data_IF_531061521668
#
_entry.id   IF_531061521668
#
_cell.length_a   1.000
_cell.length_b   1.000
_cell.length_c   1.000
_cell.angle_alpha   90.00
_cell.angle_beta   90.00
_cell.angle_gamma   90.00
#
_symmetry.space_group_name_H-M   'P 1'
#
loop_
_entity.id
_entity.type
_entity.pdbx_description
1 polymer ?
#
# COMPACT_ATOMS: atom_id res chain seq x y z
N UNK A 1 -13.23 -0.79 6.18
CA UNK A 1 -13.67 -1.92 5.33
C UNK A 1 -12.59 -2.17 4.82
N UNK A 2 -12.70 -1.16 3.60
CA UNK A 2 -11.48 -1.19 2.59
C UNK A 2 -9.89 -1.77 3.26
N UNK A 3 -9.86 -1.55 4.63
CA UNK A 3 -7.92 -1.62 4.98
C UNK A 3 -7.84 -2.94 5.47
N UNK A 4 -8.90 -3.53 5.63
CA UNK A 4 -9.02 -4.67 6.61
C UNK A 4 -8.81 -5.80 5.45
N UNK A 5 -9.42 -5.78 4.59
CA UNK A 5 -9.77 -6.39 3.49
C UNK A 5 -8.57 -6.66 2.47
N UNK A 6 -7.97 -5.21 2.30
CA UNK A 6 -6.08 -5.17 2.12
C UNK A 6 -5.15 -5.51 3.03
N UNK A 7 -5.04 -5.82 4.16
CA UNK A 7 -4.51 -6.21 5.26
C UNK A 7 -4.86 -7.94 5.30
N UNK A 8 -5.36 -8.57 4.55
CA UNK A 8 -5.95 -9.35 4.65
C UNK A 8 -5.35 -10.67 3.84
N UNK A 9 -5.44 -9.74 2.66
CA UNK A 9 -5.22 -10.16 1.22
C UNK A 9 -3.55 -10.13 1.11
N UNK A 10 -2.80 -9.03 1.34
CA UNK A 10 -1.44 -8.47 1.35
C UNK A 10 -0.59 -9.21 2.03
N UNK A 11 -1.59 -9.77 3.53
CA UNK A 11 -0.41 -10.48 4.59
C UNK A 11 -0.28 -12.08 3.85
N UNK A 12 -1.74 -12.74 3.48
CA UNK A 12 -1.63 -13.67 2.60
C UNK A 12 -0.73 -13.70 1.87
N UNK A 13 -0.58 -12.90 0.92
CA UNK A 13 0.52 -12.77 -0.62
C UNK A 13 2.10 -12.57 -0.37
N UNK A 14 2.16 -11.73 0.87
CA UNK A 14 3.57 -11.71 1.52
C UNK A 14 4.25 -12.66 2.25
N UNK A 15 3.64 -14.02 2.88
CA UNK A 15 3.68 -14.79 3.40
C UNK A 15 4.17 -16.18 2.04
N UNK A 16 2.92 -15.99 0.95
CA UNK A 16 2.99 -17.16 0.00
C UNK A 16 4.26 -16.50 -1.00
N UNK A 17 4.34 -15.49 -1.16
CA UNK A 17 5.70 -15.04 -2.11
C UNK A 17 6.91 -15.67 -1.68
N UNK A 18 7.36 -15.75 -0.72
CA UNK A 18 8.49 -15.96 0.64
C UNK A 18 8.12 -17.16 0.47
N UNK A 19 7.62 -18.06 0.61
CA UNK A 19 7.33 -19.34 0.22
C UNK A 19 7.60 -20.09 -1.14
N UNK A 20 6.85 -19.50 -1.92
CA UNK A 20 7.55 -19.69 -3.58
C UNK A 20 9.15 -19.31 -3.53
N UNK A 21 9.49 -18.22 -3.60
CA UNK A 21 10.75 -18.41 -3.31
C UNK A 21 11.58 -19.51 -2.86
N UNK A 22 11.61 -18.93 -1.62
CA UNK A 22 11.90 -20.68 -0.97
C UNK A 22 12.07 -22.33 -1.36
N UNK A 23 11.16 -22.23 -2.35
CA UNK A 23 10.80 -23.21 -2.59
C UNK A 23 11.81 -23.78 -4.10
N UNK A 24 11.61 -22.55 -4.49
CA UNK A 24 12.91 -22.46 -6.02
C UNK A 24 14.13 -22.69 -5.48
N UNK A 25 14.79 -22.19 -3.97
CA UNK A 25 15.83 -21.98 -3.90
C UNK A 25 16.32 -23.27 -3.03
N UNK A 26 17.87 -23.95 -3.47
CA UNK A 26 18.61 -24.75 -2.57
C UNK A 26 18.77 -23.96 -0.89
N UNK A 27 18.47 -25.01 0.12
CA UNK A 27 18.55 -24.45 1.69
C UNK A 27 19.52 -23.34 1.60
N UNK A 28 21.01 -23.82 1.16
CA UNK A 28 21.87 -23.24 1.18
C UNK A 28 21.64 -21.85 0.99
N UNK A 29 20.84 -21.26 0.47
CA UNK A 29 20.83 -19.97 -0.79
C UNK A 29 19.57 -19.26 -0.23
N UNK A 30 18.81 -20.05 0.46
CA UNK A 30 17.60 -19.30 1.39
C UNK A 30 17.82 -18.08 1.80
N UNK A 31 18.66 -17.81 2.57
CA UNK A 31 19.14 -16.52 3.37
C UNK A 31 19.48 -15.14 2.00
N UNK A 32 20.06 -15.43 1.27
CA UNK A 32 20.62 -14.97 0.21
C UNK A 32 19.17 -14.47 -0.90
N UNK A 33 18.20 -15.25 -1.39
CA UNK A 33 17.07 -15.50 -2.03
C UNK A 33 16.15 -14.13 -1.90
N UNK A 34 15.90 -14.47 0.03
CA UNK A 34 14.67 -13.47 0.47
C UNK A 34 15.58 -12.53 1.20
N UNK A 35 16.60 -12.11 0.96
CA UNK A 35 16.96 -10.64 0.89
C UNK A 35 17.10 -9.87 -0.29
N UNK A 36 17.54 -10.53 -1.46
CA UNK A 36 17.35 -9.88 -2.61
C UNK A 36 15.69 -9.75 -2.80
N UNK A 37 15.08 -10.52 -2.48
CA UNK A 37 12.99 -10.67 -2.26
C UNK A 37 12.96 -8.87 -1.83
N UNK A 38 13.45 -9.39 -0.34
CA UNK A 38 13.42 -7.70 0.12
C UNK A 38 13.93 -6.46 -0.35
N UNK A 39 15.16 -6.69 -1.19
CA UNK A 39 15.56 -5.89 -1.69
C UNK A 39 14.72 -5.22 -2.92
N UNK A 40 13.67 -6.05 -3.53
CA UNK A 40 13.04 -5.66 -4.48
C UNK A 40 11.66 -5.12 -4.08
N UNK A 41 11.28 -5.69 -2.60
CA UNK A 41 10.12 -5.39 -1.99
C UNK A 41 9.74 -3.77 -1.32
N UNK A 42 11.23 -3.55 -1.12
CA UNK A 42 11.92 -2.08 -0.83
C UNK A 42 11.85 -1.14 -1.86
N UNK A 43 12.05 -1.36 -3.07
CA UNK A 43 12.12 -0.72 -3.89
C UNK A 43 10.33 -0.52 -4.56
N UNK A 44 9.63 -1.49 -4.40
CA UNK A 44 8.43 -1.56 -4.80
C UNK A 44 8.06 -0.30 -3.81
N UNK A 45 7.87 -0.48 -2.84
CA UNK A 45 7.69 0.27 -1.38
C UNK A 45 7.77 1.95 -1.08
N UNK A 46 9.22 1.74 -2.22
CA UNK A 46 9.68 3.67 -2.60
C UNK A 46 8.66 4.58 -3.88
N UNK A 47 8.65 3.25 -5.30
CA UNK A 47 7.99 3.95 -6.08
C UNK A 47 6.55 3.62 -5.73
N UNK A 48 5.70 3.11 -4.88
CA UNK A 48 4.66 3.24 -4.22
C UNK A 48 4.34 4.66 -3.34
N UNK A 49 5.36 4.86 -2.37
CA UNK A 49 5.68 5.99 -1.92
C UNK A 49 5.37 7.28 -2.69
N UNK A 50 6.08 7.49 -3.42
CA UNK A 50 6.35 8.11 -4.61
C UNK A 50 5.15 8.45 -5.16
N UNK A 51 4.34 7.53 -5.58
CA UNK A 51 3.28 7.88 -6.58
C UNK A 51 1.85 8.43 -5.51
N UNK A 52 2.36 8.14 -4.18
CA UNK A 52 1.41 8.11 -3.28
C UNK A 52 1.07 9.85 -2.72
N UNK A 53 2.58 10.16 -2.83
CA UNK A 53 3.01 11.54 -2.50
C UNK A 53 2.71 12.77 -3.16
N UNK A 54 2.70 11.90 -4.60
CA UNK A 54 2.41 12.72 -5.89
C UNK A 54 1.16 12.88 -5.76
N UNK A 55 0.41 12.06 -5.70
CA UNK A 55 -1.62 12.02 -5.75
C UNK A 55 -1.61 12.81 -4.31
N UNK A 56 -0.75 13.31 -3.53
CA UNK A 56 -1.92 13.72 -2.12
C UNK A 56 -1.27 15.34 -2.51
N UNK A 57 -0.30 15.69 -2.95
CA UNK A 57 0.02 16.61 -3.23
C UNK A 57 -0.49 17.46 -4.29
N UNK A 58 -0.69 16.57 -5.39
CA UNK A 58 -1.67 17.39 -6.83
C UNK A 58 -3.22 17.41 -6.66
N UNK A 59 -3.90 16.31 -5.79
CA UNK A 59 -4.97 15.60 -6.27
C UNK A 59 -5.64 16.32 -4.68
N UNK A 60 -5.15 16.32 -3.09
CA UNK A 60 -5.92 16.59 -2.09
C UNK A 60 -6.38 18.18 -2.23
N UNK A 61 -4.84 18.65 -2.67
CA UNK A 61 -5.33 20.88 -2.03
C UNK A 61 -6.75 21.13 -3.47
N UNK A 62 -6.66 20.17 -4.12
CA UNK A 62 -8.12 20.50 -5.33
C UNK A 62 -9.49 20.23 -5.38
N UNK A 63 -9.08 18.98 -4.09
CA UNK A 63 -10.35 18.39 -3.47
C UNK A 63 -10.99 19.35 -2.34
N UNK A 64 -9.78 19.83 -1.70
CA UNK A 64 -10.11 20.10 -0.29
C UNK A 64 -10.72 22.03 -0.85
N UNK A 65 -10.20 22.37 -1.76
CA UNK A 65 -11.02 24.11 -2.03
C UNK A 65 -12.05 23.46 -2.60
N UNK A 66 -12.87 22.89 -3.58
CA UNK A 66 -13.78 22.51 -3.71
C UNK A 66 -14.65 21.84 -2.80
N UNK A 67 -14.61 21.34 -1.91
CA UNK A 67 -15.63 21.10 -0.78
C UNK A 67 -15.76 22.03 0.21
N UNK A 68 -14.73 22.78 0.79
CA UNK A 68 -14.35 23.54 1.83
C UNK A 68 -15.64 24.96 1.60
N UNK A 69 -16.42 25.61 2.59
CA UNK A 69 -17.11 26.49 2.31
C UNK A 69 -16.54 27.37 2.16
N UNK A 70 -17.49 28.50 1.51
CA UNK A 70 -16.98 30.07 0.92
C UNK A 70 -15.95 30.82 2.12
N UNK A 71 -16.59 30.71 3.38
CA UNK A 71 -15.93 31.18 4.46
C UNK A 71 -14.17 30.59 5.30
N UNK A 72 -14.56 29.32 4.78
CA UNK A 72 -13.00 28.41 4.75
C UNK A 72 -12.13 28.89 3.87
N UNK A 73 -11.92 28.92 2.74
CA UNK A 73 -11.83 28.85 1.36
C UNK A 73 -10.42 29.66 1.61
N UNK A 74 -10.46 30.91 2.15
CA UNK A 74 -9.53 31.57 2.75
C UNK A 74 -7.80 31.34 3.56
N UNK A 75 -8.48 30.23 4.39
CA UNK A 75 -7.68 29.51 5.21
C UNK A 75 -7.05 28.17 4.68
N UNK A 76 -7.47 28.04 3.35
CA UNK A 76 -7.26 26.76 2.74
C UNK A 76 -5.48 25.81 3.06
N UNK A 77 -4.75 27.17 2.90
CA UNK A 77 -3.65 26.33 2.85
C UNK A 77 -3.08 26.22 4.30
N UNK A 78 -3.05 26.72 5.90
CA UNK A 78 -3.26 26.36 6.90
C UNK A 78 -4.33 25.29 7.19
N UNK A 79 -5.09 25.15 6.74
CA UNK A 79 -5.86 23.76 6.69
C UNK A 79 -5.44 22.41 6.19
N UNK A 80 -4.77 23.02 5.16
CA UNK A 80 -3.74 21.53 3.96
C UNK A 80 -2.13 20.81 5.23
N UNK A 81 -2.31 22.37 5.77
CA UNK A 81 -0.27 22.49 6.27
C UNK A 81 -0.39 21.63 7.56
N UNK A 82 -1.43 21.73 8.12
CA UNK A 82 -1.83 21.00 9.74
C UNK A 82 -2.54 20.63 10.08
N UNK A 83 -2.64 19.13 10.25
CA UNK A 83 -3.49 17.97 10.72
C UNK A 83 -4.31 18.56 12.24
N UNK A 84 -3.42 19.17 12.82
CA UNK A 84 -3.76 20.11 14.33
C UNK A 84 -5.35 20.77 13.87
N UNK A 85 -4.84 22.07 12.97
CA UNK A 85 -5.84 22.82 13.00
C UNK A 85 -6.92 22.15 12.33
N UNK A 86 -6.87 21.02 11.27
CA UNK A 86 -8.18 20.16 10.86
C UNK A 86 -8.81 19.99 11.64
N UNK A 87 -8.27 19.09 12.79
CA UNK A 87 -8.57 18.59 13.88
C UNK A 87 -9.60 19.57 14.59
N UNK A 88 -8.83 20.53 15.14
CA UNK A 88 -9.55 21.84 16.06
C UNK A 88 -11.02 22.15 15.26
N UNK A 89 -11.64 22.08 14.46
CA UNK A 89 -12.93 22.47 13.73
C UNK A 89 -13.94 20.86 14.84
N UNK A 90 -14.70 21.55 15.20
CA UNK A 90 -15.64 20.56 15.95
C UNK A 90 -16.53 19.63 14.94
N UNK A 91 -16.50 18.23 15.16
CA UNK A 91 -17.26 17.26 14.61
C UNK A 91 -18.53 17.67 14.18
N UNK A 92 -18.91 17.56 12.99
CA UNK A 92 -19.91 17.72 12.35
C UNK A 92 -20.04 19.38 12.19
N UNK A 93 -19.17 19.71 11.77
CA UNK A 93 -18.79 21.45 11.61
C UNK A 93 -19.22 21.35 9.49
N UNK A 94 -19.33 22.22 9.09
CA UNK A 94 -19.30 22.01 7.26
C UNK A 94 -18.08 22.00 6.93
N UNK A 95 -17.28 22.47 7.89
CA UNK A 95 -15.35 22.90 7.86
C UNK A 95 -14.94 21.18 7.76
N UNK A 96 -15.45 20.70 8.76
CA UNK A 96 -14.66 19.43 9.13
C UNK A 96 -15.31 18.03 8.06
N UNK A 97 -16.74 18.53 8.08
CA UNK A 97 -17.42 17.55 6.75
C UNK A 97 -16.47 17.98 5.91
N UNK A 98 -16.08 18.75 5.51
CA UNK A 98 -15.00 18.90 4.05
C UNK A 98 -14.11 18.54 3.89
N UNK A 99 -13.94 18.54 4.73
CA UNK A 99 -12.16 18.02 5.22
C UNK A 99 -12.20 16.80 5.17
N UNK A 100 -13.34 15.77 5.64
CA UNK A 100 -13.52 14.31 5.71
C UNK A 100 -13.73 13.74 4.09
N UNK A 101 -14.65 14.59 3.55
CA UNK A 101 -15.04 14.61 1.98
C UNK A 101 -13.82 14.41 1.31
N UNK A 102 -12.84 15.41 1.63
CA UNK A 102 -11.47 15.55 0.36
C UNK A 102 -10.95 14.14 1.13
N UNK A 103 -10.60 13.64 2.17
CA UNK A 103 -9.37 12.66 2.68
C UNK A 103 -10.26 11.39 1.99
N UNK A 104 -11.85 11.50 2.30
CA UNK A 104 -12.08 10.17 1.28
C UNK A 104 -12.11 9.88 -0.10
N UNK A 105 -12.02 11.15 -1.02
CA UNK A 105 -12.06 11.70 -2.12
C UNK A 105 -10.55 10.80 -2.76
N UNK A 106 -9.95 11.21 -2.20
CA UNK A 106 -8.06 11.03 -2.34
C UNK A 106 -7.90 9.78 -1.57
N UNK A 107 -8.57 9.28 -0.91
CA UNK A 107 -8.45 7.50 -0.71
C UNK A 107 -9.07 6.89 -1.44
N UNK A 108 -9.47 7.41 -2.17
CA UNK A 108 -10.46 6.73 -3.33
C UNK A 108 -9.75 6.69 -4.53
N UNK A 109 -9.00 7.82 -4.94
CA UNK A 109 -8.17 7.58 -5.73
C UNK A 109 -7.08 6.61 -5.51
N UNK A 110 -6.44 6.85 -4.34
CA UNK A 110 -5.39 6.15 -4.03
C UNK A 110 -5.20 4.50 -4.07
N UNK A 111 -6.62 4.16 -3.67
CA UNK A 111 -7.26 2.88 -3.71
C UNK A 111 -7.10 2.19 -5.23
N UNK A 112 -7.61 2.58 -5.99
CA UNK A 112 -8.07 2.94 -7.96
C UNK A 112 -6.90 2.47 -7.95
N UNK A 113 -5.59 3.47 -8.04
CA UNK A 113 -4.52 3.15 -8.68
C UNK A 113 -3.67 2.22 -8.07
N UNK A 114 -3.76 1.84 -6.81
CA UNK A 114 -3.16 0.46 -6.82
C UNK A 114 -3.96 -0.48 -6.43
N UNK A 115 -5.19 -0.72 -6.86
CA UNK A 115 -5.66 -1.58 -7.46
C UNK A 115 -5.23 -2.28 -8.84
N UNK A 116 -5.27 -1.39 -9.54
CA UNK A 116 -4.53 -1.06 -10.90
C UNK A 116 -3.14 -1.98 -11.40
N UNK A 117 -2.15 -1.61 -10.49
CA UNK A 117 -1.08 -2.22 -10.21
C UNK A 117 -1.13 -3.63 -9.46
N UNK A 118 -1.93 -3.78 -9.14
CA UNK A 118 -2.39 -5.34 -8.64
C UNK A 118 -2.26 -6.43 -10.01
N UNK A 119 -3.15 -5.65 -11.37
CA UNK A 119 -2.90 -6.54 -12.14
C UNK A 119 -1.92 -7.48 -13.25
N UNK A 120 -0.68 -6.08 -12.95
CA UNK A 120 0.75 -6.68 -13.31
C UNK A 120 1.17 -7.74 -12.04
N UNK A 121 1.19 -7.75 -10.82
CA UNK A 121 1.53 -8.71 -9.93
C UNK A 121 0.53 -9.82 -10.35
N UNK A 122 -0.72 -10.20 -10.54
CA UNK A 122 -1.46 -11.21 -11.25
C UNK A 122 -0.83 -11.86 -12.34
N UNK A 123 -0.40 -11.21 -13.04
CA UNK A 123 0.38 -11.43 -14.48
C UNK A 123 1.56 -12.33 -14.28
N UNK A 124 2.20 -11.43 -13.32
CA UNK A 124 3.51 -12.24 -12.91
C UNK A 124 3.33 -13.41 -11.87
N UNK A 125 2.68 -14.09 -11.36
CA UNK A 125 1.93 -14.88 -10.59
C UNK A 125 1.52 -16.29 -11.41
N UNK A 126 0.63 -15.49 -13.16
CA UNK A 126 0.82 -16.78 -13.77
C UNK A 126 1.92 -17.46 -14.95
N UNK A 127 2.70 -16.50 -14.47
CA UNK A 127 4.37 -16.79 -15.18
C UNK A 127 4.93 -17.30 -14.11
N UNK A 128 4.73 -17.39 -13.13
CA UNK A 128 5.66 -18.61 -12.33
C UNK A 128 5.78 -20.29 -12.61
N UNK A 129 7.30 -21.02 -12.51
CA UNK A 129 6.46 -22.57 -12.33
C UNK A 129 6.16 -22.64 -11.13
N UNK A 130 5.25 -23.80 -11.65
CA UNK A 130 4.65 -24.80 -11.00
C UNK A 130 5.84 -25.95 -10.42
N UNK A 131 5.97 -25.21 -9.09
CA UNK A 131 6.84 -26.55 -8.14
C UNK A 131 6.16 -27.40 -7.19
N UNK A 132 6.09 -28.28 -7.39
CA UNK A 132 5.83 -29.47 -6.73
C UNK A 132 6.47 -29.93 -5.47
N UNK A 133 5.95 -29.46 -4.24
CA UNK A 133 6.34 -29.35 -2.96
C UNK A 133 6.77 -30.39 -2.45
N UNK A 134 5.71 -31.24 -2.69
CA UNK A 134 5.54 -33.03 -2.47
C UNK A 134 6.74 -34.03 -3.01
N UNK A 135 7.53 -33.37 -2.87
CA UNK A 135 8.45 -34.44 -3.85
C UNK A 135 9.91 -33.63 -3.48
N UNK A 136 10.14 -32.70 -2.15
CA UNK A 136 11.34 -32.50 -1.51
C UNK A 136 11.10 -33.43 -0.64
N UNK A 137 12.10 -34.15 -0.42
CA UNK A 137 13.01 -35.28 0.84
C UNK A 137 13.41 -33.78 1.72
N UNK A 138 12.89 -34.24 2.95
CA UNK A 138 13.44 -33.14 4.22
C UNK A 138 14.80 -33.77 4.07
N UNK A 139 16.17 -32.97 4.35
CA UNK A 139 17.16 -33.48 4.66
C UNK A 139 17.03 -33.65 5.94
N UNK A 140 17.56 -34.90 6.21
CA UNK A 140 18.13 -35.52 7.47
C UNK A 140 19.23 -34.84 8.39
N UNK A 141 19.37 -34.14 8.77
CA UNK A 141 20.82 -33.38 9.14
C UNK A 141 20.13 -32.01 10.38
N UNK A 142 20.72 -32.46 11.76
CA UNK A 142 20.87 -31.61 12.75
C UNK A 142 20.69 -30.02 12.41
N UNK A 143 20.05 -29.35 12.46
CA UNK A 143 19.14 -27.45 12.04
C UNK A 143 20.06 -27.71 13.93
N UNK A 144 21.25 -27.09 14.23
CA UNK A 144 21.79 -26.63 15.07
C UNK A 144 20.69 -24.86 15.11
#
# INVERSE_FOLDING_TARGET
MCQIFIALGGGALVICEQLAAMAAASHQYVAVVLAVEGMFANVGGAIGGTIASAMWTGIFPQKLLQYLPQEAKADYITIYGDITEQLSYPVGSPVRTAIQDAYGAMQRYMLIASTTVLIAAVASVIVWRDINVKNFKQVKGRVW
#
